data_IF_587865838657
#
_entry.id   IF_587865838657
#
_cell.length_a   1.000
_cell.length_b   1.000
_cell.length_c   1.000
_cell.angle_alpha   90.00
_cell.angle_beta   90.00
_cell.angle_gamma   90.00
#
_symmetry.space_group_name_H-M   'P 1'
#
loop_
_entity.id
_entity.type
_entity.pdbx_description
1 polymer ?
#
# COMPACT_ATOMS: atom_id res chain seq x y z
N UNK A 1 12.15 -3.64 10.30
CA UNK A 1 12.24 -5.22 9.70
C UNK A 1 11.47 -6.14 10.83
N UNK A 2 12.13 -5.79 12.28
CA UNK A 2 11.59 -6.93 13.18
C UNK A 2 10.35 -7.07 13.84
N UNK A 3 9.49 -5.66 13.25
CA UNK A 3 7.76 -5.39 13.25
C UNK A 3 6.68 -6.43 11.91
N UNK A 4 7.49 -6.36 11.24
CA UNK A 4 6.93 -6.78 9.90
C UNK A 4 7.36 -8.45 9.84
N UNK A 5 8.21 -9.16 10.29
CA UNK A 5 8.43 -10.14 10.37
C UNK A 5 7.80 -10.99 11.89
N UNK A 6 7.57 -9.97 12.56
CA UNK A 6 6.75 -10.58 14.22
C UNK A 6 5.33 -10.63 13.65
N UNK A 7 4.88 -9.50 12.75
CA UNK A 7 3.71 -9.71 12.31
C UNK A 7 3.05 -10.63 11.50
N UNK A 8 4.26 -11.27 10.62
CA UNK A 8 4.14 -12.13 9.50
C UNK A 8 3.80 -13.41 10.22
N UNK A 9 4.95 -13.61 11.42
CA UNK A 9 4.66 -14.88 11.69
C UNK A 9 3.56 -15.21 12.90
N UNK A 10 3.04 -13.83 13.34
CA UNK A 10 1.71 -13.86 14.60
C UNK A 10 0.53 -14.59 13.72
N UNK A 11 0.62 -14.08 12.12
CA UNK A 11 -0.45 -14.32 11.10
C UNK A 11 -0.59 -15.98 10.74
N UNK A 12 0.75 -16.03 10.36
CA UNK A 12 1.02 -17.49 10.38
C UNK A 12 0.52 -18.74 11.28
N UNK A 13 1.41 -18.15 12.39
CA UNK A 13 0.85 -19.19 13.65
C UNK A 13 -0.53 -18.81 14.23
N UNK A 14 -1.37 -17.94 13.76
CA UNK A 14 -2.76 -17.41 13.91
C UNK A 14 -3.86 -19.17 13.09
N UNK A 15 -3.17 -19.11 12.08
CA UNK A 15 -3.97 -19.81 11.01
C UNK A 15 -3.30 -20.75 11.09
N UNK A 16 -2.26 -21.86 11.61
CA UNK A 16 -1.90 -23.11 11.65
C UNK A 16 -2.93 -23.74 13.10
N UNK A 17 -2.71 -22.45 13.53
CA UNK A 17 -3.39 -23.12 15.20
C UNK A 17 -4.85 -23.32 15.24
N UNK A 18 -5.42 -22.48 14.42
CA UNK A 18 -6.72 -22.41 14.21
C UNK A 18 -7.64 -23.10 13.58
N UNK A 19 -7.02 -23.01 12.14
CA UNK A 19 -7.55 -24.03 11.13
C UNK A 19 -7.08 -25.06 10.18
N UNK A 20 -6.05 -25.22 10.96
CA UNK A 20 -5.11 -26.16 10.54
C UNK A 20 -4.70 -26.29 8.97
N UNK A 21 -3.60 -26.41 8.43
CA UNK A 21 -3.21 -26.47 6.96
C UNK A 21 -4.18 -28.10 6.11
N UNK A 22 -5.12 -27.82 5.25
CA UNK A 22 -6.02 -28.71 4.83
C UNK A 22 -4.88 -30.12 3.80
N UNK A 23 -5.13 -30.97 3.24
CA UNK A 23 -4.15 -31.53 2.58
C UNK A 23 -3.77 -31.01 1.15
N UNK A 24 -2.56 -31.07 0.57
CA UNK A 24 -2.69 -30.80 -0.44
C UNK A 24 -2.87 -31.67 -1.81
N UNK A 25 -3.72 -32.01 -2.22
CA UNK A 25 -4.05 -32.84 -3.09
C UNK A 25 -4.48 -32.81 -4.29
N UNK A 26 -4.56 -32.02 -4.41
CA UNK A 26 -4.51 -31.22 -5.84
C UNK A 26 -4.88 -30.10 -6.40
N UNK A 27 -5.11 -28.95 -7.50
CA UNK A 27 -5.67 -27.58 -7.63
C UNK A 27 -6.70 -27.27 -7.55
N UNK A 28 -7.62 -28.06 -8.01
CA UNK A 28 -8.92 -27.75 -7.77
C UNK A 28 -9.51 -28.15 -6.86
N UNK A 29 -8.72 -29.39 -5.40
CA UNK A 29 -9.48 -29.52 -4.26
C UNK A 29 -9.34 -28.14 -3.51
N UNK A 30 -7.84 -27.89 -3.50
CA UNK A 30 -7.67 -26.65 -2.58
C UNK A 30 -8.96 -24.77 -2.78
N UNK A 31 -9.29 -25.21 -4.08
CA UNK A 31 -10.02 -23.92 -4.84
C UNK A 31 -11.85 -24.39 -4.75
N UNK A 32 -12.10 -25.68 -4.59
CA UNK A 32 -13.95 -26.18 -4.65
C UNK A 32 -14.65 -25.22 -3.92
N UNK A 33 -14.07 -24.65 -2.34
CA UNK A 33 -14.98 -24.17 -1.45
C UNK A 33 -14.18 -22.71 -1.87
N UNK A 34 -13.82 -21.97 -2.36
CA UNK A 34 -13.55 -20.44 -3.09
C UNK A 34 -14.36 -19.54 -2.93
N UNK A 35 -15.36 -19.39 -3.05
CA UNK A 35 -16.53 -18.78 -2.97
C UNK A 35 -17.37 -19.31 -2.05
N UNK A 36 -17.28 -19.80 -1.22
CA UNK A 36 -18.33 -20.14 0.08
C UNK A 36 -17.61 -19.29 1.57
N UNK A 37 -18.85 -18.38 1.74
CA UNK A 37 -19.02 -17.53 2.81
C UNK A 37 -19.33 -17.90 3.68
N UNK A 38 -18.18 -18.84 4.76
CA UNK A 38 -19.22 -19.14 5.90
C UNK A 38 -19.96 -18.47 7.71
N UNK A 39 -20.75 -18.23 7.34
CA UNK A 39 -21.63 -17.12 8.45
C UNK A 39 -21.59 -18.02 10.10
N UNK A 40 -20.44 -17.27 10.84
CA UNK A 40 -20.96 -17.68 12.49
C UNK A 40 -21.18 -16.92 13.25
N UNK A 41 -22.42 -17.06 13.80
CA UNK A 41 -22.87 -16.27 14.77
C UNK A 41 -22.14 -16.13 15.92
N UNK A 42 -22.29 -14.57 16.39
CA UNK A 42 -21.64 -14.14 17.40
C UNK A 42 -21.53 -15.01 18.48
N UNK A 43 -22.44 -15.77 18.55
CA UNK A 43 -22.33 -16.86 20.29
C UNK A 43 -21.10 -17.89 20.32
N UNK A 44 -20.91 -18.29 18.71
CA UNK A 44 -20.22 -19.69 18.75
C UNK A 44 -18.72 -19.76 18.82
N UNK A 45 -18.69 -18.50 17.97
CA UNK A 45 -16.95 -18.57 17.88
C UNK A 45 -15.97 -17.68 19.14
N UNK A 46 -15.39 -18.22 19.94
CA UNK A 46 -14.41 -17.67 20.98
C UNK A 46 -14.26 -15.83 20.71
N UNK A 47 -13.91 -15.53 21.88
CA UNK A 47 -13.54 -13.76 21.63
C UNK A 47 -12.57 -13.98 21.41
N UNK A 48 -11.34 -14.38 21.52
CA UNK A 48 -10.38 -14.30 21.66
C UNK A 48 -9.84 -14.50 19.89
N UNK A 49 -10.66 -15.23 19.29
CA UNK A 49 -10.42 -15.60 17.44
C UNK A 49 -11.02 -14.24 17.17
N UNK A 50 -12.08 -13.92 17.68
CA UNK A 50 -12.31 -12.55 16.82
C UNK A 50 -10.96 -11.61 17.01
N UNK A 51 -11.24 -11.54 18.38
CA UNK A 51 -10.03 -10.48 18.56
C UNK A 51 -8.30 -10.43 17.53
N UNK A 52 -8.45 -11.92 17.26
CA UNK A 52 -7.04 -11.75 16.15
C UNK A 52 -7.33 -11.71 14.95
N UNK A 53 -8.52 -12.30 13.98
CA UNK A 53 -9.16 -11.69 13.02
C UNK A 53 -9.57 -10.25 13.04
N UNK A 54 -9.96 -9.27 14.34
CA UNK A 54 -9.89 -8.08 13.78
C UNK A 54 -8.05 -7.48 13.36
N UNK A 55 -7.80 -7.64 14.68
CA UNK A 55 -6.05 -7.60 14.72
C UNK A 55 -5.54 -7.58 12.94
N UNK A 56 -5.75 -8.71 12.59
CA UNK A 56 -5.58 -8.81 11.02
C UNK A 56 -6.18 -8.40 9.76
N UNK A 57 -6.82 -8.12 10.20
CA UNK A 57 -8.23 -7.30 9.02
C UNK A 57 -7.69 -6.12 9.11
N UNK A 58 -7.35 -5.13 10.54
CA UNK A 58 -6.99 -3.64 10.55
C UNK A 58 -5.25 -3.49 10.28
N UNK A 59 -4.70 -4.79 10.28
CA UNK A 59 -3.15 -4.78 9.95
C UNK A 59 -3.14 -3.53 8.31
N UNK A 60 -3.91 -4.65 7.56
CA UNK A 60 -3.95 -3.64 5.83
C UNK A 60 -4.37 -2.19 6.09
N UNK A 61 -5.36 -1.80 6.15
CA UNK A 61 -5.30 -0.55 6.27
C UNK A 61 -4.41 0.14 7.27
N UNK A 62 -3.97 -0.02 8.06
CA UNK A 62 -3.25 0.61 8.91
C UNK A 62 -1.42 0.35 8.70
N UNK A 63 -1.51 -0.78 8.10
CA UNK A 63 -0.12 -0.32 7.23
C UNK A 63 -0.48 0.60 6.04
N UNK A 64 -0.89 0.73 5.71
CA UNK A 64 -1.34 1.52 4.01
C UNK A 64 -1.66 2.81 4.40
N UNK A 65 -2.11 3.10 5.66
CA UNK A 65 -2.22 4.77 6.00
C UNK A 65 -0.58 5.18 6.29
N UNK A 66 0.36 4.23 7.31
CA UNK A 66 1.56 4.31 7.74
C UNK A 66 2.10 4.49 6.08
N UNK A 67 2.36 3.75 4.86
CA UNK A 67 2.99 3.68 3.55
C UNK A 67 2.03 5.28 3.47
N UNK A 68 1.62 5.00 3.24
CA UNK A 68 0.64 6.83 2.34
C UNK A 68 1.83 7.71 3.10
N UNK A 69 1.33 7.48 4.39
CA UNK A 69 2.91 8.74 5.12
C UNK A 69 3.67 8.81 4.84
N UNK A 70 4.47 8.04 4.69
CA UNK A 70 6.20 7.85 4.30
C UNK A 70 6.33 8.44 2.93
N UNK A 71 5.40 7.71 1.84
CA UNK A 71 5.77 8.07 0.35
C UNK A 71 4.44 8.99 -0.18
N UNK A 72 3.14 9.03 0.18
CA UNK A 72 2.23 9.62 -0.16
C UNK A 72 2.63 11.36 -0.38
N UNK A 73 3.08 11.90 0.95
CA UNK A 73 3.31 12.52 1.47
C UNK A 73 5.20 13.36 1.32
N UNK A 74 5.60 12.45 0.63
CA UNK A 74 7.09 13.01 -0.01
C UNK A 74 6.93 14.42 -0.77
N UNK A 75 7.83 15.40 -0.70
CA UNK A 75 7.90 16.31 -1.17
C UNK A 75 7.73 16.38 -2.72
N UNK A 76 8.36 16.16 -2.99
CA UNK A 76 7.58 15.74 -4.54
C UNK A 76 6.47 15.41 -5.07
N UNK A 77 5.48 14.41 -4.42
CA UNK A 77 4.40 13.95 -4.43
C UNK A 77 3.73 15.54 -4.21
N UNK A 78 3.59 16.11 -2.99
CA UNK A 78 3.15 16.87 -2.76
C UNK A 78 2.71 18.52 -3.79
N UNK A 79 4.11 18.50 -4.46
CA UNK A 79 4.45 19.34 -5.35
C UNK A 79 3.91 19.10 -6.58
N UNK A 80 3.53 17.50 -7.25
CA UNK A 80 2.51 17.03 -7.98
C UNK A 80 1.08 17.54 -7.46
N UNK A 81 0.64 16.76 -6.63
CA UNK A 81 -0.58 17.46 -5.76
C UNK A 81 -1.30 18.63 -5.96
N UNK A 82 0.11 19.97 -5.43
CA UNK A 82 -0.99 20.96 -5.39
C UNK A 82 -1.33 21.55 -7.09
N UNK A 83 0.03 20.72 -7.92
CA UNK A 83 -0.02 20.90 -9.73
C UNK A 83 -1.53 20.94 -10.35
N UNK A 84 -1.79 19.49 -9.78
CA UNK A 84 -3.56 19.04 -10.50
C UNK A 84 -4.05 19.43 -9.60
N UNK A 85 -4.22 20.19 -8.08
CA UNK A 85 -5.54 20.62 -7.54
C UNK A 85 -5.23 22.03 -8.09
N UNK A 86 -4.79 22.42 -8.77
CA UNK A 86 -4.63 23.44 -9.05
C UNK A 86 -5.23 23.96 -10.48
N UNK A 87 -4.86 22.44 -11.19
CA UNK A 87 -5.16 22.15 -12.97
C UNK A 87 -6.86 22.06 -12.29
N UNK A 88 -7.18 21.00 -11.38
CA UNK A 88 -8.79 21.08 -11.30
C UNK A 88 -9.51 21.89 -10.75
N UNK A 89 -9.01 22.57 -10.05
CA UNK A 89 -9.73 24.35 -9.24
C UNK A 89 -9.38 25.12 -10.92
N UNK A 90 -8.69 25.37 -11.85
CA UNK A 90 -9.12 25.79 -12.97
C UNK A 90 -9.77 25.58 -14.15
N UNK A 91 -9.67 24.26 -14.40
CA UNK A 91 -9.89 24.01 -15.67
C UNK A 91 -11.21 23.66 -15.68
N UNK A 92 -11.77 22.37 -13.82
CA UNK A 92 -13.21 22.13 -13.83
C UNK A 92 -13.69 22.67 -13.04
N UNK A 93 -13.34 23.42 -11.84
CA UNK A 93 -14.11 24.69 -11.00
C UNK A 93 -13.86 25.91 -11.88
N UNK A 94 -13.09 26.31 -12.99
CA UNK A 94 -12.96 27.56 -13.62
C UNK A 94 -12.98 28.84 -12.41
N UNK A 95 -12.35 28.54 -11.22
CA UNK A 95 -11.87 29.58 -10.71
C UNK A 95 -10.76 30.40 -10.69
N UNK A 96 -10.84 31.71 -11.41
CA UNK A 96 -9.80 32.52 -11.39
C UNK A 96 -8.81 32.58 -10.40
N UNK A 97 -7.54 32.09 -10.95
CA UNK A 97 -6.04 32.38 -9.82
C UNK A 97 -6.58 34.23 -9.18
N UNK A 98 -6.73 34.16 -7.58
CA UNK A 98 -6.74 35.41 -7.30
C UNK A 98 -5.22 36.22 -7.37
N UNK A 99 -5.31 36.91 -8.45
CA UNK A 99 -3.65 37.94 -8.46
C UNK A 99 -3.28 38.24 -6.73
N UNK A 100 -1.97 37.49 -6.48
CA UNK A 100 -1.45 37.94 -5.51
C UNK A 100 -1.13 38.91 -5.27
N UNK A 101 -2.02 40.28 -4.54
CA UNK A 101 -1.27 41.43 -4.15
C UNK A 101 0.44 41.38 -4.19
N UNK A 102 1.15 41.91 -5.30
CA UNK A 102 2.52 41.87 -5.18
C UNK A 102 2.26 43.06 -4.10
N UNK A 103 3.12 43.00 -3.23
CA UNK A 103 3.41 44.07 -1.97
C UNK A 103 4.78 44.34 -3.09
N UNK A 104 4.72 45.94 -2.99
CA UNK A 104 5.93 46.66 -3.60
C UNK A 104 7.20 46.21 -3.40
N UNK A 105 7.90 45.60 -4.23
CA UNK A 105 9.27 45.61 -3.76
C UNK A 105 9.89 47.09 -3.68
N UNK A 106 10.17 47.14 -2.05
CA UNK A 106 11.03 48.10 -1.79
C UNK A 106 11.74 48.00 -2.60
N UNK A 107 12.22 49.02 -3.64
CA UNK A 107 13.25 48.88 -4.15
C UNK A 107 13.72 50.37 -3.85
N UNK A 108 15.01 49.55 -2.82
CA UNK A 108 15.83 50.42 -1.60
C UNK A 108 16.82 50.96 -3.04
N UNK A 109 16.73 51.86 -3.73
CA UNK A 109 17.34 52.80 -4.42
C UNK A 109 18.67 53.08 -3.44
N UNK A 110 19.95 52.42 -3.58
CA UNK A 110 21.31 53.18 -3.73
C UNK A 110 21.11 54.89 -3.96
N UNK A 111 21.54 55.39 -2.65
CA UNK A 111 21.92 56.52 -2.56
C UNK A 111 23.55 56.24 -1.54
N UNK A 112 25.15 56.29 -1.99
CA UNK A 112 25.68 56.95 -1.91
C UNK A 112 26.47 57.58 -0.37
N UNK A 113 27.69 56.92 0.45
CA UNK A 113 28.42 57.41 0.58
C UNK A 113 28.81 58.73 1.49
N UNK A 114 28.79 58.15 2.85
CA UNK A 114 29.68 59.00 3.59
C UNK A 114 30.03 58.17 5.26
N UNK A 115 31.11 57.74 5.56
CA UNK A 115 31.19 57.24 6.83
C UNK A 115 32.04 58.00 7.36
N UNK A 116 32.14 57.51 8.89
CA UNK A 116 32.04 56.80 9.35
C UNK A 116 31.80 56.59 11.24
N UNK A 117 31.60 55.56 11.47
CA UNK A 117 31.80 55.42 12.93
C UNK A 117 30.50 55.40 13.89
N UNK A 118 29.89 54.11 13.99
CA UNK A 118 29.64 53.77 15.09
C UNK A 118 29.88 52.20 15.49
N UNK A 119 30.38 51.67 16.05
CA UNK A 119 30.79 50.45 17.12
C UNK A 119 29.80 49.95 17.07
N UNK A 120 29.62 48.33 16.64
CA UNK A 120 29.02 47.26 17.62
C UNK A 120 29.12 46.22 17.75
N UNK A 121 30.43 45.71 18.43
CA UNK A 121 30.57 44.25 18.39
C UNK A 121 29.28 43.58 18.92
N UNK A 122 28.43 43.07 18.10
CA UNK A 122 27.72 41.49 18.74
C UNK A 122 27.55 40.16 17.67
N UNK A 123 28.83 39.18 17.90
CA UNK A 123 28.64 37.80 18.27
C UNK A 123 28.16 37.32 16.54
N UNK A 124 29.40 36.67 16.41
CA UNK A 124 29.27 35.95 14.94
C UNK A 124 28.94 34.48 15.35
N UNK A 125 27.82 34.08 15.21
CA UNK A 125 27.31 32.80 14.83
C UNK A 125 27.44 32.49 13.27
N UNK A 126 28.17 32.04 12.79
CA UNK A 126 28.49 30.73 11.74
C UNK A 126 27.49 29.75 11.15
N UNK A 127 26.78 29.79 10.43
CA UNK A 127 26.30 29.08 9.72
C UNK A 127 27.09 27.68 8.85
N UNK A 128 27.33 27.46 9.46
CA UNK A 128 28.04 25.61 8.47
C UNK A 128 27.01 25.61 7.11
N UNK A 129 27.52 25.74 6.07
CA UNK A 129 26.62 25.11 4.68
C UNK A 129 27.99 24.43 4.14
N UNK A 130 26.82 22.81 4.69
CA UNK A 130 27.54 21.83 3.41
C UNK A 130 26.81 21.55 2.32
N UNK A 131 26.66 22.08 0.91
CA UNK A 131 25.57 21.41 -0.18
C UNK A 131 25.94 20.07 0.12
N UNK A 132 24.97 18.92 0.22
CA UNK A 132 25.47 17.69 -0.41
C UNK A 132 24.56 17.56 -1.83
N UNK A 133 25.89 17.44 -2.37
CA UNK A 133 25.00 16.82 -3.98
C UNK A 133 25.11 15.78 -4.18
N UNK A 134 23.60 14.91 -4.07
CA UNK A 134 23.15 13.44 -4.19
C UNK A 134 22.63 13.34 -5.45
N UNK A 135 23.57 12.75 -6.35
CA UNK A 135 23.23 12.53 -7.91
C UNK A 135 22.34 11.48 -7.72
N UNK A 136 21.22 11.42 -8.33
CA UNK A 136 20.46 10.16 -8.58
C UNK A 136 21.02 9.52 -9.99
N UNK A 137 21.78 8.92 -9.62
CA UNK A 137 22.05 7.30 -10.84
C UNK A 137 21.13 6.55 -11.09
N UNK A 138 20.12 6.92 -12.03
CA UNK A 138 19.02 5.55 -12.47
C UNK A 138 19.46 5.19 -13.18
N UNK A 139 19.74 3.82 -12.49
CA UNK A 139 19.85 2.72 -13.45
C UNK A 139 18.85 2.11 -14.09
N UNK A 140 17.95 2.33 -14.80
CA UNK A 140 16.74 1.29 -15.70
C UNK A 140 17.76 0.18 -16.00
N UNK A 141 16.83 -0.62 -15.07
CA UNK A 141 16.81 -2.16 -15.34
C UNK A 141 16.03 -2.25 -15.95
N UNK A 142 16.28 -3.11 -17.61
CA UNK A 142 14.90 -3.37 -17.66
C UNK A 142 14.47 -4.70 -17.82
N UNK A 143 13.46 -4.78 -16.97
CA UNK A 143 13.11 -6.41 -16.86
C UNK A 143 12.02 -6.86 -17.78
N UNK A 144 12.89 -7.66 -19.12
CA UNK A 144 11.87 -8.52 -19.71
C UNK A 144 11.40 -9.86 -19.48
N UNK A 145 10.18 -9.31 -19.33
CA UNK A 145 9.08 -10.43 -18.61
C UNK A 145 8.50 -11.53 -19.99
N UNK A 146 9.74 -12.37 -19.67
CA UNK A 146 9.37 -14.19 -20.63
C UNK A 146 8.08 -14.67 -20.62
N UNK A 147 7.42 -14.41 -21.43
CA UNK A 147 6.06 -15.04 -21.79
C UNK A 147 6.39 -16.26 -21.69
N UNK A 148 6.68 -16.94 -20.87
CA UNK A 148 6.35 -19.17 -20.98
C UNK A 148 4.85 -19.06 -20.87
N UNK A 149 4.35 -19.35 -22.39
CA UNK A 149 2.90 -20.31 -22.37
C UNK A 149 3.37 -21.40 -22.21
N UNK A 150 2.66 -21.56 -21.11
CA UNK A 150 2.07 -22.92 -20.28
C UNK A 150 0.24 -23.32 -20.81
N UNK A 151 0.91 -23.75 -21.68
CA UNK A 151 -0.30 -24.69 -22.61
C UNK A 151 -0.89 -25.18 -21.27
N UNK A 152 -2.25 -25.49 -20.96
CA UNK A 152 -2.88 -26.15 -20.04
C UNK A 152 -3.47 -27.63 -20.96
N UNK A 153 -3.12 -28.78 -20.25
CA UNK A 153 -3.57 -29.58 -20.75
C UNK A 153 -5.11 -29.99 -20.43
N UNK A 154 -6.13 -30.58 -21.32
CA UNK A 154 -7.46 -30.92 -21.32
C UNK A 154 -7.58 -31.29 -20.08
N UNK A 155 -8.58 -31.05 -19.33
CA UNK A 155 -9.20 -31.33 -18.38
C UNK A 155 -9.97 -32.91 -18.66
N UNK A 156 -9.63 -33.69 -18.59
CA UNK A 156 -10.37 -35.21 -18.52
C UNK A 156 -11.79 -35.03 -17.61
N UNK A 157 -12.89 -34.66 -18.54
CA UNK A 157 -13.98 -35.21 -17.68
C UNK A 157 -14.66 -36.62 -17.24
N UNK A 158 -13.77 -37.18 -15.95
CA UNK A 158 -14.07 -38.64 -15.56
C UNK A 158 -16.23 -38.03 -15.22
N UNK A 159 -16.86 -38.93 -16.45
CA UNK A 159 -17.95 -39.37 -16.31
C UNK A 159 -18.35 -40.17 -15.34
N UNK A 160 -18.68 -40.54 -13.74
CA UNK A 160 -18.64 -41.73 -13.31
C UNK A 160 -20.46 -42.03 -12.89
N UNK A 161 -21.21 -42.32 -14.16
CA UNK A 161 -22.13 -42.94 -14.21
C UNK A 161 -22.13 -44.49 -13.36
N UNK A 162 -22.42 -44.74 -12.61
CA UNK A 162 -22.57 -46.33 -11.68
C UNK A 162 -24.06 -45.94 -11.66
N UNK A 163 -24.96 -46.97 -12.43
CA UNK A 163 -26.18 -47.48 -12.47
C UNK A 163 -26.18 -48.37 -11.30
N UNK A 164 -26.72 -48.59 -9.96
CA UNK A 164 -26.96 -49.30 -9.06
C UNK A 164 -28.20 -49.95 -9.49
N UNK A 165 -28.64 -51.13 -10.44
CA UNK A 165 -29.58 -51.88 -10.94
C UNK A 165 -29.96 -52.67 -9.66
N UNK A 166 -31.36 -52.62 -9.59
CA UNK A 166 -32.13 -53.32 -7.88
C UNK A 166 -32.13 -54.38 -8.58
N UNK A 167 -31.93 -55.58 -7.17
CA UNK A 167 -32.25 -56.73 -7.48
C UNK A 167 -32.83 -57.29 -6.00
N UNK A 168 -34.16 -56.78 -6.06
CA UNK A 168 -35.53 -57.96 -5.03
C UNK A 168 -35.28 -59.37 -5.19
N UNK A 169 -34.62 -59.91 -4.77
CA UNK A 169 -34.88 -61.17 -4.99
C UNK A 169 -36.11 -61.66 -3.87
N UNK A 170 -36.86 -62.50 -4.52
CA UNK A 170 -38.36 -62.97 -3.47
C UNK A 170 -38.27 -64.37 -3.54
N UNK A 171 -37.83 -64.94 -2.26
CA UNK A 171 -38.58 -66.57 -1.71
C UNK A 171 -38.94 -66.38 -0.72
N UNK A 172 -39.36 -67.66 -0.56
CA UNK A 172 -40.89 -68.21 -0.68
C UNK A 172 -41.48 -68.16 0.57
#
# INVERSE_FOLDING_TARGET
MVSVTAMTVFVFATYITEGGLGPWVSWDYIHDDWQRIDVFEKEIVPQTQRDRFLVTWYMVPFTSVIFFSFFGLGQEAREEYIKYVRFVKTRIFRIKPKEQPVLPVSANGEVNNANPAIVVPLATLEPLRTPISLSSEVKEVAYSMSVNDTSRPASAASCHDKESKIHVDSVP
#
